data_IF_996425594047
#
_entry.id   IF_996425594047
#
_cell.length_a   1.000
_cell.length_b   1.000
_cell.length_c   1.000
_cell.angle_alpha   90.00
_cell.angle_beta   90.00
_cell.angle_gamma   90.00
#
_symmetry.space_group_name_H-M   'P 1'
#
loop_
_entity.id
_entity.type
_entity.pdbx_description
1 polymer ?
#
# COMPACT_ATOMS: atom_id res chain seq x y z
N UNK A 1 8.26 6.21 -3.37
CA UNK A 1 7.16 5.52 -2.40
C UNK A 1 6.97 6.69 -1.29
N UNK A 2 5.82 6.55 -0.79
CA UNK A 2 5.51 7.66 0.64
C UNK A 2 5.48 6.37 1.45
N UNK A 3 5.91 6.47 2.75
CA UNK A 3 5.51 5.59 4.34
C UNK A 3 5.27 6.39 4.97
N UNK A 4 4.49 6.10 6.18
CA UNK A 4 3.50 6.71 7.47
C UNK A 4 3.84 5.51 8.31
N UNK A 5 4.75 6.33 9.77
CA UNK A 5 5.03 5.55 11.06
C UNK A 5 3.36 5.68 11.29
N UNK A 6 3.45 4.81 12.83
CA UNK A 6 2.62 4.36 13.60
C UNK A 6 2.42 5.90 14.41
N UNK A 7 1.45 5.93 15.02
CA UNK A 7 0.96 7.23 16.31
C UNK A 7 0.67 8.49 15.18
N UNK A 8 1.13 9.53 16.49
CA UNK A 8 0.04 11.08 16.12
C UNK A 8 1.60 11.51 16.63
N UNK A 9 2.12 13.08 16.64
CA UNK A 9 2.44 14.09 17.01
C UNK A 9 3.93 14.16 17.11
N UNK A 10 4.24 13.31 15.93
CA UNK A 10 6.40 13.75 15.63
C UNK A 10 7.04 13.17 17.16
N UNK A 11 6.72 12.03 17.42
CA UNK A 11 7.64 11.43 18.66
C UNK A 11 8.60 10.50 18.03
N UNK A 12 9.57 11.05 18.10
CA UNK A 12 10.73 9.97 18.33
C UNK A 12 10.98 8.64 19.07
N UNK A 13 11.08 7.59 18.24
CA UNK A 13 11.05 6.10 19.00
C UNK A 13 12.56 6.04 19.88
N UNK A 14 12.49 5.30 20.74
CA UNK A 14 13.72 4.69 20.85
C UNK A 14 14.85 4.50 19.72
N UNK A 15 13.89 3.12 18.76
CA UNK A 15 15.04 3.01 17.58
C UNK A 15 14.80 4.06 16.21
N UNK A 16 14.41 5.30 16.53
CA UNK A 16 14.58 6.02 15.40
C UNK A 16 13.58 6.78 14.87
N UNK A 17 12.74 5.32 14.88
CA UNK A 17 11.23 6.35 13.98
C UNK A 17 10.56 7.30 14.55
N UNK A 18 10.09 8.50 13.61
CA UNK A 18 9.30 9.15 14.41
C UNK A 18 7.73 8.67 14.34
N UNK A 19 7.06 9.08 15.00
CA UNK A 19 5.42 8.96 15.03
C UNK A 19 4.69 9.87 14.20
N UNK A 20 4.09 8.72 12.93
CA UNK A 20 2.55 10.04 12.31
C UNK A 20 3.35 11.03 11.33
N UNK A 21 4.60 10.27 11.22
CA UNK A 21 5.88 10.88 9.94
C UNK A 21 5.82 10.47 9.17
N UNK A 22 6.28 11.16 7.57
CA UNK A 22 5.81 10.88 6.49
C UNK A 22 7.88 11.00 5.73
N UNK A 23 7.85 9.42 5.36
CA UNK A 23 9.31 9.04 5.06
C UNK A 23 8.87 8.93 3.22
N UNK A 24 10.30 9.12 2.75
CA UNK A 24 10.06 8.26 1.64
C UNK A 24 11.08 7.01 1.60
N UNK A 25 10.23 6.28 0.81
CA UNK A 25 10.71 4.61 0.44
C UNK A 25 11.68 5.01 -1.12
N UNK A 26 13.00 4.63 -1.06
CA UNK A 26 13.54 5.14 -1.65
C UNK A 26 14.31 3.82 -2.61
N UNK A 27 13.97 2.56 -1.73
CA UNK A 27 14.69 1.57 -2.77
C UNK A 27 14.49 0.28 -2.32
N UNK A 28 14.59 -1.17 -2.29
CA UNK A 28 14.31 -2.32 -2.10
C UNK A 28 15.37 -3.41 -2.56
N UNK A 29 15.81 -4.01 -1.44
CA UNK A 29 17.24 -5.19 -2.04
C UNK A 29 16.72 -6.34 -1.12
N UNK A 30 17.29 -7.29 -2.00
CA UNK A 30 17.44 -8.56 -1.28
C UNK A 30 18.42 -9.48 -1.60
N UNK A 31 19.41 -9.47 0.07
CA UNK A 31 20.57 -9.51 -0.01
C UNK A 31 21.17 -10.98 0.78
N UNK A 32 22.02 -11.85 0.48
CA UNK A 32 22.09 -12.90 1.09
C UNK A 32 23.40 -12.16 2.52
N UNK A 33 22.71 -12.89 3.72
CA UNK A 33 23.94 -12.48 4.76
C UNK A 33 24.78 -13.61 4.76
N UNK A 34 26.06 -13.43 5.87
CA UNK A 34 26.83 -13.85 5.78
C UNK A 34 26.67 -16.07 6.54
N UNK A 35 25.77 -15.73 7.16
CA UNK A 35 25.04 -17.10 7.47
C UNK A 35 24.56 -17.36 6.24
N UNK A 36 23.81 -17.03 4.97
CA UNK A 36 23.01 -17.67 3.95
C UNK A 36 21.82 -17.38 3.80
N UNK A 37 21.10 -16.69 4.60
CA UNK A 37 19.70 -16.26 5.01
C UNK A 37 19.90 -15.02 3.84
N UNK A 38 18.38 -14.56 3.48
CA UNK A 38 18.02 -14.22 2.70
C UNK A 38 17.53 -12.89 3.23
N UNK A 39 17.68 -11.68 3.89
CA UNK A 39 17.51 -10.27 4.10
C UNK A 39 16.71 -9.42 3.03
N UNK A 40 15.62 -8.88 3.60
CA UNK A 40 14.81 -8.33 2.42
C UNK A 40 15.00 -6.91 3.10
N UNK A 41 15.67 -5.85 2.36
CA UNK A 41 15.96 -4.78 2.96
C UNK A 41 15.34 -3.27 2.75
N UNK A 42 14.79 -2.72 2.88
CA UNK A 42 14.07 -1.31 2.41
C UNK A 42 15.19 0.20 2.78
N UNK A 43 15.11 0.69 1.88
CA UNK A 43 15.96 2.25 2.18
C UNK A 43 14.85 3.32 2.34
N UNK A 44 14.55 3.90 3.58
CA UNK A 44 13.63 4.74 3.67
C UNK A 44 14.82 5.97 3.84
N UNK A 45 14.28 7.51 3.64
CA UNK A 45 14.88 8.99 3.91
C UNK A 45 13.75 9.33 4.75
N UNK A 46 14.23 10.16 5.72
CA UNK A 46 13.66 10.83 6.74
C UNK A 46 13.71 12.68 6.02
N UNK A 47 12.60 13.11 5.86
CA UNK A 47 12.70 14.22 4.73
C UNK A 47 13.41 15.42 5.69
N UNK A 48 13.63 15.49 6.81
CA UNK A 48 14.13 16.45 7.74
C UNK A 48 15.65 16.17 7.50
N UNK A 49 15.87 15.21 6.78
CA UNK A 49 17.55 14.73 6.44
C UNK A 49 18.32 14.75 8.16
N UNK A 50 17.92 13.78 8.83
CA UNK A 50 18.36 13.60 10.00
C UNK A 50 17.56 12.54 10.75
N UNK A 51 17.87 11.89 11.56
CA UNK A 51 16.62 10.62 12.76
C UNK A 51 16.69 9.51 11.99
N UNK A 52 17.35 9.20 11.58
CA UNK A 52 17.71 7.62 11.38
C UNK A 52 17.29 6.48 11.78
N UNK A 53 16.78 5.37 11.71
CA UNK A 53 16.66 3.87 12.30
C UNK A 53 17.90 3.42 12.95
N UNK A 54 18.14 3.20 14.19
CA UNK A 54 19.07 2.16 15.03
C UNK A 54 19.02 1.07 15.56
N UNK A 55 17.87 0.28 14.74
CA UNK A 55 17.88 -1.39 15.12
C UNK A 55 18.83 -1.87 13.71
N UNK A 56 18.54 -3.40 13.95
CA UNK A 56 18.85 -3.68 12.58
C UNK A 56 18.88 -3.07 11.24
N UNK A 57 20.26 -3.21 10.58
CA UNK A 57 20.05 -2.75 9.23
C UNK A 57 20.58 -1.41 9.15
N UNK A 58 20.53 -0.69 10.61
CA UNK A 58 20.90 1.27 10.56
C UNK A 58 22.48 1.31 10.31
N UNK A 59 22.85 2.23 10.23
CA UNK A 59 23.93 2.45 9.62
C UNK A 59 25.14 2.03 10.56
N UNK A 60 25.30 1.87 12.23
CA UNK A 60 25.62 1.54 13.17
C UNK A 60 26.05 -0.44 13.31
N UNK A 61 24.93 -0.63 12.59
CA UNK A 61 24.39 -2.28 12.52
C UNK A 61 25.75 -2.98 12.58
N UNK A 62 25.74 -4.03 12.93
CA UNK A 62 27.19 -4.86 12.85
C UNK A 62 26.81 -5.88 11.39
N UNK A 63 25.34 -5.95 11.24
CA UNK A 63 25.29 -7.15 10.18
C UNK A 63 25.61 -6.62 8.59
N UNK A 64 26.14 -5.35 8.35
CA UNK A 64 26.79 -4.99 7.56
C UNK A 64 28.29 -5.47 7.42
N UNK A 65 28.18 -6.02 6.26
CA UNK A 65 29.34 -6.69 5.47
C UNK A 65 29.77 -5.70 4.62
N UNK A 66 31.34 -5.49 4.35
CA UNK A 66 32.24 -4.40 3.08
C UNK A 66 31.25 -5.39 1.55
N UNK A 67 31.09 -6.20 1.77
CA UNK A 67 30.47 -6.66 0.55
C UNK A 67 29.00 -6.23 -0.27
N UNK A 68 28.11 -6.34 1.55
CA UNK A 68 26.53 -5.86 1.41
C UNK A 68 26.74 -4.06 1.18
N UNK A 69 27.26 -3.77 2.11
CA UNK A 69 27.43 -1.86 1.37
C UNK A 69 27.67 -1.91 0.40
N UNK A 70 28.66 -2.28 -0.36
CA UNK A 70 28.86 -2.11 -1.60
C UNK A 70 28.05 -2.48 -2.34
N UNK A 71 26.70 -3.48 -2.36
CA UNK A 71 26.11 -4.36 -2.89
C UNK A 71 24.73 -2.94 -3.19
N UNK A 72 24.54 -2.32 -2.10
CA UNK A 72 22.93 -1.74 -1.95
C UNK A 72 23.75 -0.10 -1.95
N UNK A 73 24.83 0.05 -2.32
CA UNK A 73 24.99 1.73 -2.56
C UNK A 73 25.32 2.14 -0.86
N UNK A 74 25.44 1.65 0.15
CA UNK A 74 25.41 2.74 1.58
C UNK A 74 26.14 3.34 1.57
N UNK A 75 25.60 4.31 1.85
CA UNK A 75 26.53 6.02 2.85
C UNK A 75 26.41 5.63 3.91
N UNK A 76 27.62 6.25 5.18
CA UNK A 76 27.65 6.53 6.38
C UNK A 76 27.51 7.77 6.66
N UNK A 77 26.48 8.55 6.26
CA UNK A 77 26.28 10.06 6.77
C UNK A 77 24.53 10.00 7.29
N UNK A 78 24.74 10.90 8.59
CA UNK A 78 23.40 11.23 9.00
C UNK A 78 22.57 12.20 7.79
N UNK A 79 22.39 11.53 6.57
CA UNK A 79 21.54 12.63 5.86
C UNK A 79 20.19 11.84 6.21
N UNK A 80 19.19 11.18 7.04
CA UNK A 80 18.08 10.76 7.15
C UNK A 80 17.87 9.57 6.62
N UNK A 81 18.79 8.97 5.58
CA UNK A 81 18.38 7.94 4.89
C UNK A 81 19.14 6.51 5.37
N UNK A 82 18.46 5.76 5.74
CA UNK A 82 18.59 4.33 6.47
C UNK A 82 18.02 2.95 5.48
N UNK A 83 18.34 2.48 6.20
CA UNK A 83 17.83 0.83 5.46
C UNK A 83 17.35 0.34 7.20
N UNK A 84 16.32 -0.97 6.87
CA UNK A 84 15.45 -1.59 7.97
C UNK A 84 15.16 -2.85 6.83
N UNK A 85 14.76 -3.93 7.65
CA UNK A 85 14.70 -5.08 6.89
C UNK A 85 12.70 -4.73 7.29
N UNK A 86 12.72 -6.05 6.06
CA UNK A 86 10.93 -5.90 5.66
C UNK A 86 9.83 -6.07 6.87
N UNK A 87 10.49 -6.84 8.01
CA UNK A 87 10.03 -7.58 9.22
C UNK A 87 9.44 -6.41 10.07
N UNK A 88 10.73 -5.58 10.23
CA UNK A 88 10.74 -4.54 11.16
C UNK A 88 9.94 -3.06 10.49
N UNK A 89 10.13 -3.01 9.12
CA UNK A 89 9.47 -1.62 8.46
C UNK A 89 7.64 -2.21 8.81
N UNK A 90 7.51 -3.58 8.72
CA UNK A 90 5.88 -3.58 8.58
C UNK A 90 5.43 -3.56 10.53
N UNK A 91 6.33 -3.88 11.22
CA UNK A 91 6.04 -3.78 12.76
C UNK A 91 5.76 -1.72 13.40
N UNK A 92 6.51 -0.99 12.16
CA UNK A 92 6.96 0.60 12.79
C UNK A 92 5.94 1.21 11.79
N UNK A 93 5.72 0.81 10.44
CA UNK A 93 5.18 1.77 9.21
C UNK A 93 3.46 0.61 9.29
N UNK A 94 2.57 1.91 9.06
CA UNK A 94 1.52 1.45 9.31
C UNK A 94 0.65 1.61 7.94
N UNK A 95 1.48 2.59 6.61
CA UNK A 95 0.87 2.92 5.90
C UNK A 95 2.24 3.10 4.70
N UNK A 96 1.75 2.26 3.64
CA UNK A 96 2.83 2.41 2.37
C UNK A 96 1.71 3.80 1.00
N UNK A 97 2.33 4.05 0.26
CA UNK A 97 1.39 4.71 -0.41
C UNK A 97 2.38 4.85 -2.05
N UNK A 98 2.24 4.37 -2.97
CA UNK A 98 2.33 4.21 -4.16
C UNK A 98 1.95 5.21 -5.51
N UNK A 99 2.75 6.00 -5.66
CA UNK A 99 1.69 7.08 -6.65
C UNK A 99 2.80 6.07 -8.45
N UNK A 100 1.44 5.44 -9.10
CA UNK A 100 2.13 4.94 -10.53
C UNK A 100 2.07 5.96 -11.61
N UNK A 101 3.57 6.13 -11.89
CA UNK A 101 3.75 6.95 -13.47
C UNK A 101 2.20 5.98 -13.93
N UNK A 102 1.79 7.26 -14.72
CA UNK A 102 0.91 7.45 -15.79
C UNK A 102 1.19 7.15 -17.10
N UNK A 103 2.53 6.15 -17.40
CA UNK A 103 3.15 5.63 -18.81
C UNK A 103 2.28 4.34 -19.44
N UNK A 104 1.44 4.51 -20.60
CA UNK A 104 0.81 3.55 -21.52
C UNK A 104 1.36 2.52 -22.04
N UNK A 105 2.85 3.02 -22.09
CA UNK A 105 4.16 2.37 -23.49
C UNK A 105 4.61 1.23 -21.96
N UNK A 106 4.72 1.82 -21.01
CA UNK A 106 5.15 0.62 -19.44
C UNK A 106 4.95 -0.06 -18.90
N UNK A 107 3.04 0.48 -19.21
CA UNK A 107 2.27 -0.26 -17.62
C UNK A 107 1.13 -0.45 -18.89
N UNK A 108 0.64 -1.35 -19.07
CA UNK A 108 -0.53 -1.89 -19.46
C UNK A 108 -2.12 -1.57 -18.25
N UNK A 109 -2.94 -0.75 -18.54
CA UNK A 109 -3.86 -0.22 -17.69
C UNK A 109 -5.14 -0.77 -18.44
N UNK A 110 -6.45 -0.98 -17.73
CA UNK A 110 -8.57 -1.02 -18.34
C UNK A 110 -8.90 -0.50 -17.22
N UNK A 111 -9.33 0.60 -17.94
CA UNK A 111 -10.24 1.46 -16.60
C UNK A 111 -11.41 1.54 -17.73
N UNK A 112 -12.26 0.89 -16.06
CA UNK A 112 -13.80 0.75 -15.97
C UNK A 112 -14.57 1.66 -15.19
N UNK A 113 -15.64 2.04 -15.63
CA UNK A 113 -16.44 3.37 -14.88
C UNK A 113 -17.57 2.75 -14.51
N UNK A 114 -18.31 3.26 -13.36
CA UNK A 114 -19.50 2.77 -13.38
C UNK A 114 -19.72 3.93 -12.61
N UNK A 115 -21.32 4.27 -12.55
CA UNK A 115 -21.78 5.64 -11.71
C UNK A 115 -22.97 4.78 -11.07
N UNK A 116 -23.19 5.32 -9.91
CA UNK A 116 -24.24 4.64 -8.90
C UNK A 116 -25.24 5.95 -8.69
N UNK A 117 -26.36 6.43 -9.46
CA UNK A 117 -27.56 7.14 -9.30
C UNK A 117 -27.70 7.78 -10.83
N UNK A 118 -28.13 9.31 -10.70
CA UNK A 118 -29.03 9.64 -11.66
C UNK A 118 -28.91 9.95 -13.33
N UNK A 119 -27.62 9.65 -13.77
CA UNK A 119 -27.05 9.35 -14.84
C UNK A 119 -27.53 7.98 -15.53
N UNK A 120 -27.00 6.45 -15.06
CA UNK A 120 -27.46 5.80 -15.20
C UNK A 120 -28.86 5.01 -14.98
N UNK A 121 -29.80 5.50 -14.12
CA UNK A 121 -31.14 5.13 -13.80
C UNK A 121 -31.25 3.59 -13.14
N UNK A 122 -29.58 3.14 -12.55
CA UNK A 122 -29.18 2.06 -12.18
C UNK A 122 -30.40 1.70 -11.09
N UNK A 123 -31.50 0.53 -11.15
CA UNK A 123 -32.13 0.37 -9.89
C UNK A 123 -31.10 -0.45 -8.73
N UNK A 124 -30.08 -1.19 -9.18
CA UNK A 124 -29.10 -1.54 -8.21
C UNK A 124 -28.34 -0.52 -8.06
N UNK A 125 -27.47 -0.65 -6.79
CA UNK A 125 -26.10 -0.20 -6.09
C UNK A 125 -24.84 -0.88 -6.21
N UNK A 126 -25.62 -2.06 -6.99
CA UNK A 126 -24.10 -2.94 -7.13
C UNK A 126 -23.38 -2.64 -8.70
N UNK A 127 -22.08 -2.39 -8.56
CA UNK A 127 -21.22 -2.39 -9.97
C UNK A 127 -20.29 -3.87 -10.51
N UNK A 128 -20.31 -4.46 -11.21
CA UNK A 128 -20.05 -5.95 -11.19
C UNK A 128 -18.71 -5.55 -12.26
N UNK A 129 -17.33 -6.05 -12.04
CA UNK A 129 -16.43 -5.67 -13.24
C UNK A 129 -15.95 -7.17 -13.22
N UNK A 130 -16.12 -7.59 -14.14
CA UNK A 130 -15.29 -8.87 -14.73
C UNK A 130 -13.78 -8.24 -15.53
N UNK A 131 -12.35 -9.28 -14.86
CA UNK A 131 -11.68 -9.44 -15.80
C UNK A 131 -10.84 -11.01 -16.09
N UNK A 132 -10.00 -10.99 -16.83
CA UNK A 132 -9.48 -12.47 -17.33
C UNK A 132 -7.91 -12.80 -16.56
N UNK A 133 -7.81 -13.12 -15.74
CA UNK A 133 -6.46 -13.17 -15.17
C UNK A 133 -5.57 -14.14 -16.16
N UNK A 134 -4.57 -13.97 -17.16
CA UNK A 134 -3.94 -14.97 -17.72
C UNK A 134 -2.90 -15.58 -17.01
N UNK A 135 -2.08 -15.23 -15.84
CA UNK A 135 -1.21 -15.48 -15.36
C UNK A 135 -1.60 -15.70 -13.57
N UNK A 136 -0.69 -16.60 -12.87
CA UNK A 136 -1.41 -16.75 -11.37
C UNK A 136 -0.93 -15.61 -10.68
N UNK A 137 -1.36 -15.20 -9.89
CA UNK A 137 -1.29 -13.43 -8.90
C UNK A 137 -1.59 -14.51 -7.44
N UNK A 138 0.05 -14.75 -6.73
CA UNK A 138 0.48 -14.60 -5.46
C UNK A 138 0.06 -13.06 -4.40
N UNK A 139 -0.84 -13.60 -4.04
CA UNK A 139 -1.05 -12.20 -3.16
C UNK A 139 0.10 -11.66 -2.08
N UNK A 140 1.03 -12.50 -1.88
CA UNK A 140 2.18 -12.60 -0.73
C UNK A 140 3.68 -12.04 -1.85
N UNK A 141 3.17 -12.22 -3.54
CA UNK A 141 4.42 -11.27 -4.09
C UNK A 141 3.88 -9.95 -4.84
N UNK A 142 2.71 -9.99 -5.18
CA UNK A 142 2.06 -9.19 -5.89
C UNK A 142 1.05 -8.42 -5.32
N UNK A 143 1.16 -7.13 -5.33
CA UNK A 143 0.23 -6.43 -5.04
C UNK A 143 -1.31 -6.58 -5.92
N UNK A 144 -2.19 -6.42 -5.10
CA UNK A 144 -3.60 -6.68 -6.13
C UNK A 144 -5.02 -6.14 -5.36
N UNK A 145 -4.63 -4.24 -5.81
CA UNK A 145 -5.33 -3.40 -5.40
C UNK A 145 -6.92 -3.09 -6.52
N UNK A 146 -7.38 -2.65 -5.47
CA UNK A 146 -8.85 -2.04 -5.69
C UNK A 146 -9.39 -0.95 -4.81
N UNK A 147 -9.29 0.50 -5.89
CA UNK A 147 -9.64 1.43 -4.74
C UNK A 147 -10.49 2.00 -5.56
N UNK A 148 -11.61 2.24 -4.56
CA UNK A 148 -12.73 2.79 -4.84
C UNK A 148 -12.82 4.27 -4.45
N UNK A 149 -12.84 5.53 -5.22
CA UNK A 149 -12.90 6.50 -4.65
C UNK A 149 -14.01 7.58 -4.83
N UNK A 150 -14.65 7.74 -3.89
CA UNK A 150 -15.77 8.74 -3.55
C UNK A 150 -15.46 9.75 -3.96
N UNK A 151 -16.07 10.48 -4.91
CA UNK A 151 -15.76 11.82 -5.48
C UNK A 151 -16.83 12.66 -4.26
N UNK A 152 -16.34 13.79 -3.56
CA UNK A 152 -17.85 14.23 -2.49
C UNK A 152 -16.96 15.39 -2.10
N UNK A 153 -17.37 16.18 -1.08
CA UNK A 153 -16.66 17.29 -0.16
C UNK A 153 -15.49 16.86 0.55
N UNK A 154 -14.71 15.55 0.59
CA UNK A 154 -13.39 15.48 0.60
C UNK A 154 -12.39 16.12 -0.48
N UNK A 155 -12.98 15.64 -1.33
CA UNK A 155 -11.60 15.91 -3.13
C UNK A 155 -11.87 17.56 -2.94
N UNK A 156 -13.03 18.29 -2.47
CA UNK A 156 -13.26 19.57 -2.55
C UNK A 156 -12.43 20.15 -1.51
N UNK A 157 -12.60 19.71 -0.47
CA UNK A 157 -11.83 19.99 1.05
C UNK A 157 -10.24 19.98 0.42
N UNK A 158 -10.24 19.31 0.32
CA UNK A 158 -8.33 18.75 -0.26
C UNK A 158 -7.96 19.72 -1.23
N UNK A 159 -8.70 20.34 -2.63
CA UNK A 159 -8.41 21.49 -3.16
C UNK A 159 -8.77 22.69 -3.07
N UNK A 160 -9.52 22.93 -1.54
CA UNK A 160 -10.35 24.19 -1.68
C UNK A 160 -10.01 24.53 0.17
N UNK A 161 -9.50 23.62 1.16
CA UNK A 161 -9.24 23.96 2.11
C UNK A 161 -10.03 24.55 3.13
N UNK A 162 -11.32 24.14 2.34
CA UNK A 162 -13.16 24.35 3.19
C UNK A 162 -13.03 23.22 4.24
N UNK A 163 -12.94 24.49 5.97
CA UNK A 163 -13.04 23.32 6.83
C UNK A 163 -14.72 23.19 6.96
N UNK A 164 -15.92 23.92 6.59
CA UNK A 164 -17.14 23.56 6.66
C UNK A 164 -17.49 22.45 5.64
N UNK A 165 -16.86 21.51 4.93
CA UNK A 165 -17.10 20.22 4.61
C UNK A 165 -16.68 19.11 5.43
N UNK A 166 -17.67 18.90 6.46
CA UNK A 166 -17.59 17.57 7.25
C UNK A 166 -16.93 16.32 6.11
N UNK A 167 -16.29 15.31 6.95
CA UNK A 167 -15.71 14.27 6.56
C UNK A 167 -16.91 13.27 6.95
N UNK A 168 -17.09 12.27 6.26
CA UNK A 168 -18.32 11.29 5.89
C UNK A 168 -17.30 9.98 5.73
N UNK A 169 -17.29 8.90 6.48
CA UNK A 169 -17.36 7.79 5.76
C UNK A 169 -18.84 7.13 5.38
N UNK A 170 -18.04 6.46 3.70
CA UNK A 170 -18.90 5.66 3.13
C UNK A 170 -18.88 4.08 3.59
N UNK A 171 -20.23 3.50 3.95
CA UNK A 171 -20.03 2.21 3.98
C UNK A 171 -20.19 1.64 2.66
N UNK A 172 -19.15 0.64 2.40
CA UNK A 172 -18.96 -0.13 1.71
C UNK A 172 -18.46 -1.76 0.84
N UNK A 173 -18.87 -2.62 0.37
CA UNK A 173 -18.23 -3.88 0.45
C UNK A 173 -17.24 -4.12 -0.92
N UNK A 174 -16.02 -4.75 -0.76
CA UNK A 174 -16.05 -5.12 -2.28
C UNK A 174 -15.47 -6.56 -2.02
N UNK A 175 -16.03 -7.66 -3.26
CA UNK A 175 -15.98 -9.01 -3.20
C UNK A 175 -15.28 -9.54 -4.12
N UNK A 176 -14.35 -9.88 -4.06
CA UNK A 176 -13.67 -11.03 -5.18
C UNK A 176 -14.29 -12.46 -5.30
N UNK A 177 -14.59 -12.53 -6.40
CA UNK A 177 -15.29 -14.11 -6.57
C UNK A 177 -15.10 -14.74 -7.92
N UNK A 178 -14.88 -15.90 -8.00
CA UNK A 178 -14.79 -16.53 -9.47
C UNK A 178 -15.99 -15.97 -10.35
N UNK A 179 -15.91 -16.33 -11.41
CA UNK A 179 -17.02 -16.35 -12.74
C UNK A 179 -18.49 -17.05 -12.41
N UNK A 180 -18.07 -18.56 -11.10
CA UNK A 180 -18.94 -18.86 -10.97
C UNK A 180 -19.61 -18.65 -9.26
N UNK A 181 -19.17 -17.57 -9.24
CA UNK A 181 -19.72 -17.05 -7.93
C UNK A 181 -19.11 -17.34 -6.40
N UNK A 182 -17.82 -18.56 -6.91
CA UNK A 182 -17.59 -18.93 -5.72
C UNK A 182 -16.32 -17.80 -4.97
N UNK A 183 -17.00 -17.63 -3.46
CA UNK A 183 -16.26 -16.30 -2.80
C UNK A 183 -14.52 -17.04 -3.20
N UNK A 184 -13.17 -16.07 -2.92
CA UNK A 184 -11.90 -15.34 -3.15
C UNK A 184 -11.79 -14.65 -2.23
N UNK A 185 -12.42 -13.22 -1.53
CA UNK A 185 -11.99 -12.28 -0.90
C UNK A 185 -13.12 -11.39 -0.90
N UNK A 186 -13.19 -10.84 0.20
CA UNK A 186 -13.76 -9.52 0.83
C UNK A 186 -13.19 -9.06 2.16
N UNK A 187 -13.76 -7.75 1.97
CA UNK A 187 -13.68 -6.72 3.17
C UNK A 187 -14.86 -6.24 2.90
N UNK A 188 -14.94 -5.84 4.26
CA UNK A 188 -16.58 -5.08 4.64
C UNK A 188 -16.45 -3.53 5.82
N UNK A 189 -16.95 -2.49 5.28
CA UNK A 189 -17.28 -1.49 6.48
C UNK A 189 -17.22 -0.29 6.22
N UNK A 190 -17.36 0.63 7.16
CA UNK A 190 -17.00 2.14 6.53
C UNK A 190 -15.47 2.51 6.65
N UNK A 191 -15.00 2.92 4.96
CA UNK A 191 -13.64 3.10 4.66
C UNK A 191 -13.91 4.37 3.60
N UNK A 192 -12.75 5.38 3.55
CA UNK A 192 -12.40 5.69 1.98
C UNK A 192 -12.00 5.25 1.17
N UNK A 193 -10.73 4.04 1.22
CA UNK A 193 -9.90 3.60 0.38
C UNK A 193 -9.84 1.78 0.54
N UNK A 194 -9.44 0.91 -0.74
CA UNK A 194 -9.25 0.08 -0.39
C UNK A 194 -8.56 -0.74 -1.29
N UNK A 195 -7.84 -2.21 -0.23
CA UNK A 195 -6.59 -2.93 -1.24
C UNK A 195 -7.24 -3.84 -0.94
N UNK A 196 -7.35 -5.01 -2.10
CA UNK A 196 -7.40 -6.39 -1.12
C UNK A 196 -6.05 -7.27 -0.62
N UNK A 197 -5.29 -6.17 -0.18
CA UNK A 197 -3.75 -6.98 0.27
C UNK A 197 -3.93 -7.59 1.93
N UNK A 198 -3.90 -8.62 1.72
CA UNK A 198 -4.02 -9.33 2.93
C UNK A 198 -3.02 -10.65 2.92
N UNK A 199 -1.38 -10.17 3.16
CA UNK A 199 -0.19 -10.53 3.22
C UNK A 199 -0.72 -11.92 4.33
N UNK A 200 -1.96 -12.23 5.24
CA UNK A 200 -1.33 -13.14 6.06
C UNK A 200 -2.59 -14.13 6.18
N UNK A 201 -3.15 -14.07 4.61
CA UNK A 201 -3.99 -15.36 3.91
C UNK A 201 -3.01 -15.56 2.61
N UNK A 202 -2.88 -16.58 2.50
CA UNK A 202 -1.80 -17.09 1.46
C UNK A 202 -2.46 -17.72 -0.24
N UNK A 203 -3.59 -16.52 -0.71
CA UNK A 203 -4.31 -16.19 -1.75
C UNK A 203 -3.64 -16.40 -2.98
N UNK A 204 -3.57 -17.13 -3.62
CA UNK A 204 -3.30 -17.66 -4.89
C UNK A 204 -4.51 -17.45 -6.10
N UNK A 205 -4.53 -16.97 -6.88
CA UNK A 205 -5.23 -16.62 -7.82
C UNK A 205 -4.53 -17.74 -8.88
N UNK A 206 -5.47 -18.69 -9.42
CA UNK A 206 -4.92 -19.11 -10.51
C UNK A 206 -5.45 -18.32 -12.04
N UNK A 207 -5.07 -18.89 -13.38
CA UNK A 207 -5.26 -18.17 -14.67
C UNK A 207 -6.78 -18.22 -14.77
N UNK A 208 -7.62 -17.72 -15.21
CA UNK A 208 -9.38 -17.52 -15.38
C UNK A 208 -10.52 -16.35 -14.81
N UNK A 209 -11.70 -16.36 -15.10
CA UNK A 209 -12.40 -15.20 -14.92
C UNK A 209 -12.39 -14.94 -14.11
N UNK A 210 -12.57 -13.61 -13.33
CA UNK A 210 -13.10 -13.12 -11.86
C UNK A 210 -13.72 -12.39 -12.16
N UNK A 211 -14.63 -12.43 -10.47
CA UNK A 211 -15.11 -11.07 -11.06
C UNK A 211 -15.38 -9.89 -9.78
N UNK A 212 -15.31 -9.08 -9.14
CA UNK A 212 -15.11 -7.87 -8.76
C UNK A 212 -16.81 -7.06 -8.50
N UNK A 213 -17.39 -7.48 -7.21
CA UNK A 213 -18.52 -6.95 -7.11
C UNK A 213 -18.48 -5.82 -6.20
N UNK A 214 -18.97 -4.23 -6.04
CA UNK A 214 -18.69 -3.36 -5.34
C UNK A 214 -20.21 -2.92 -4.61
N UNK A 215 -20.20 -2.68 -3.70
CA UNK A 215 -21.67 -2.58 -3.18
C UNK A 215 -21.54 -1.43 -1.84
N UNK A 216 -22.22 0.04 -2.55
CA UNK A 216 -21.38 1.11 -1.90
C UNK A 216 -22.99 1.09 -0.86
N UNK A 217 -23.97 0.58 -0.59
CA UNK A 217 -25.15 0.62 0.36
C UNK A 217 -25.14 -0.03 1.28
N UNK A 218 -23.79 -0.99 1.60
CA UNK A 218 -23.41 -1.91 3.00
C UNK A 218 -24.44 -1.38 4.00
N UNK A 219 -25.34 -2.31 4.55
CA UNK A 219 -25.64 -1.76 5.92
C UNK A 219 -26.70 -0.82 6.08
N UNK A 220 -26.94 -0.24 4.62
CA UNK A 220 -28.28 0.52 4.48
C UNK A 220 -29.18 0.61 4.64
#
# INVERSE_FOLDING_TARGET
MMAASHGQGENRSEEGVISGHAYSLISIHEVKTADGATARLLRLRNPWGSGEWQGDWSDKSQLWTPALKKQVGFVDEDDGQFFIELEDYLQHFSWTSVCVENNEAKYAHSQLYHSFGDQDSSPLPQAFFSFNLQYPIDFNMHAFAISVIQQGPRLQNYRQSDQSKFFHESNFNIVLMTEKGEFVHARFGKRFTFSLLNIKENIKLKPGKYVIMIDPLWNQ
#
